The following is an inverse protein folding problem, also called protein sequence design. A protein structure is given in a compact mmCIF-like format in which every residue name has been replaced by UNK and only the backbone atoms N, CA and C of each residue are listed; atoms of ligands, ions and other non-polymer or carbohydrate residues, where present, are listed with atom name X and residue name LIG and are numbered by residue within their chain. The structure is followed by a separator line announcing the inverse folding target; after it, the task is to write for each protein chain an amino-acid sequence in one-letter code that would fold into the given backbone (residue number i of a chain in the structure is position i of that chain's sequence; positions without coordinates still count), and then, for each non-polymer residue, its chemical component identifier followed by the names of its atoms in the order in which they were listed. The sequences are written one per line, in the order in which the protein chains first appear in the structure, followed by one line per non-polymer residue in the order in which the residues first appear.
data_IF_772772280256
#
_entry.id   IF_772772280256
#
_cell.length_a   1.000
_cell.length_b   1.000
_cell.length_c   1.000
_cell.angle_alpha   90.00
_cell.angle_beta   90.00
_cell.angle_gamma   90.00
#
_symmetry.space_group_name_H-M   'P 1'
#
loop_
_entity.id
_entity.type
_entity.pdbx_description
1 polymer ?
#
# COMPACT_ATOMS: atom_id res chain seq x y z
N UNK A 1 -13.37 2.25 -2.79
CA UNK A 1 -13.56 1.31 -3.80
C UNK A 1 -14.88 0.99 -4.12
N UNK A 2 -16.05 0.66 -2.98
CA UNK A 2 -17.43 0.77 -2.84
C UNK A 2 -18.37 1.78 -4.08
N UNK A 3 -17.54 2.82 -3.55
CA UNK A 3 -17.94 4.19 -4.56
C UNK A 3 -17.55 4.04 -5.74
N UNK A 4 -16.43 3.27 -6.55
CA UNK A 4 -16.44 3.45 -7.76
C UNK A 4 -17.02 2.41 -8.17
N UNK A 5 -17.26 0.97 -7.91
CA UNK A 5 -18.60 0.17 -8.03
C UNK A 5 -19.85 0.44 -7.93
N UNK A 6 -20.03 1.32 -7.12
CA UNK A 6 -21.62 1.89 -7.12
C UNK A 6 -21.70 2.66 -8.23
N UNK A 7 -20.94 3.87 -8.76
CA UNK A 7 -20.93 4.94 -9.78
C UNK A 7 -20.56 3.76 -11.35
N UNK A 8 -19.47 2.70 -11.53
CA UNK A 8 -19.65 1.98 -12.15
C UNK A 8 -18.76 2.28 -13.31
N UNK A 9 -18.02 1.45 -14.44
CA UNK A 9 -17.04 2.04 -15.28
C UNK A 9 -17.74 2.18 -16.67
N UNK A 10 -17.29 3.59 -17.47
CA UNK A 10 -17.66 3.54 -18.50
C UNK A 10 -16.15 3.12 -19.53
N UNK A 11 -16.04 2.14 -20.30
CA UNK A 11 -14.84 1.59 -21.74
C UNK A 11 -14.83 3.24 -22.29
N UNK A 12 -13.55 3.65 -22.53
CA UNK A 12 -13.17 4.26 -23.95
C UNK A 12 -12.97 3.96 -25.08
N UNK A 13 -14.16 3.70 -25.82
CA UNK A 13 -13.51 2.82 -27.37
C UNK A 13 -12.21 3.77 -27.83
N UNK A 14 -11.55 4.79 -27.68
CA UNK A 14 -11.15 5.89 -28.72
C UNK A 14 -9.48 5.35 -28.31
N UNK A 15 -9.01 4.35 -27.00
CA UNK A 15 -7.77 4.30 -27.15
C UNK A 15 -7.40 2.90 -26.59
N UNK A 16 -6.19 2.55 -26.42
CA UNK A 16 -5.84 1.14 -25.57
C UNK A 16 -5.37 1.58 -24.50
N UNK A 17 -5.73 1.09 -23.53
CA UNK A 17 -5.05 0.90 -22.10
C UNK A 17 -3.66 0.81 -22.07
N UNK A 18 -2.57 1.50 -21.65
CA UNK A 18 -0.97 1.37 -22.17
C UNK A 18 -1.07 0.85 -21.11
N UNK A 19 0.02 -0.25 -20.82
CA UNK A 19 0.73 -0.80 -19.14
C UNK A 19 2.76 -0.22 -19.62
N UNK A 20 2.83 -0.19 -18.95
CA UNK A 20 4.56 -0.12 -18.49
C UNK A 20 5.07 -1.74 -18.31
N UNK A 21 5.48 -1.74 -19.09
CA UNK A 21 6.58 -3.62 -18.88
C UNK A 21 8.05 -3.16 -18.52
N UNK A 22 8.52 -4.05 -17.27
CA UNK A 22 9.90 -3.64 -16.98
C UNK A 22 10.24 -4.62 -17.73
N UNK A 23 11.51 -4.01 -18.47
CA UNK A 23 12.49 -4.61 -19.22
C UNK A 23 13.79 -5.40 -18.96
N UNK A 24 14.19 -4.62 -17.53
CA UNK A 24 15.33 -4.73 -16.40
C UNK A 24 15.28 -4.63 -15.43
N UNK A 25 15.74 -4.93 -14.53
CA UNK A 25 15.30 -4.52 -13.10
C UNK A 25 15.75 -3.69 -12.48
N UNK A 26 14.69 -3.00 -11.76
CA UNK A 26 15.63 -1.07 -11.43
C UNK A 26 15.54 -1.61 -9.73
N UNK A 27 16.14 -1.09 -9.01
CA UNK A 27 16.42 -1.01 -7.54
C UNK A 27 16.85 0.82 -7.13
N UNK A 28 16.16 0.53 -6.03
CA UNK A 28 16.43 2.11 -5.09
C UNK A 28 16.50 1.90 -4.39
N UNK A 29 17.23 2.14 -3.40
CA UNK A 29 17.65 2.43 -1.80
C UNK A 29 18.90 1.66 -1.56
N UNK A 30 18.90 1.15 -0.22
CA UNK A 30 19.97 0.72 0.12
C UNK A 30 19.70 -0.75 0.77
N UNK A 31 20.53 -0.92 2.17
CA UNK A 31 20.61 -2.65 2.71
C UNK A 31 19.86 -2.54 3.71
N UNK A 32 19.19 -1.06 4.34
CA UNK A 32 18.10 -0.81 4.88
C UNK A 32 16.94 -0.76 4.62
N UNK A 33 16.69 -0.01 3.61
CA UNK A 33 15.18 0.25 2.45
C UNK A 33 15.84 0.21 1.21
N UNK A 34 14.96 -0.65 0.25
CA UNK A 34 14.91 -0.91 -0.88
C UNK A 34 13.44 -1.09 -1.48
N UNK A 35 13.22 -0.36 -2.89
CA UNK A 35 12.55 -1.31 -3.26
C UNK A 35 12.95 -1.03 -4.89
N UNK A 36 12.41 -2.26 -5.45
CA UNK A 36 13.09 -3.64 -6.52
C UNK A 36 11.85 -3.50 -7.38
N UNK A 37 12.00 -3.54 -8.28
CA UNK A 37 10.96 -4.05 -9.72
C UNK A 37 11.85 -4.98 -10.88
N UNK A 38 11.15 -6.31 -11.16
CA UNK A 38 12.24 -7.11 -11.51
C UNK A 38 11.13 -7.34 -12.99
N UNK A 39 11.25 -7.51 -14.11
CA UNK A 39 10.96 -8.43 -15.17
C UNK A 39 10.13 -9.34 -14.86
N UNK A 40 9.18 -9.63 -14.89
CA UNK A 40 7.95 -10.61 -14.54
C UNK A 40 6.83 -10.47 -15.40
N UNK A 41 6.24 -12.03 -15.82
CA UNK A 41 4.74 -11.98 -16.60
C UNK A 41 3.62 -11.86 -15.88
N UNK A 42 3.95 -11.54 -14.18
CA UNK A 42 2.35 -11.37 -13.50
C UNK A 42 2.69 -9.97 -12.78
N UNK A 43 2.11 -9.23 -12.60
CA UNK A 43 2.11 -8.10 -11.60
C UNK A 43 1.84 -8.76 -9.65
N UNK A 44 2.63 -8.64 -9.51
CA UNK A 44 3.13 -9.44 -8.01
C UNK A 44 3.74 -8.14 -7.34
N UNK A 45 3.57 -7.93 -6.19
CA UNK A 45 3.89 -7.21 -5.47
C UNK A 45 4.07 -7.57 -3.93
N UNK A 46 5.61 -7.60 -3.43
CA UNK A 46 5.86 -8.68 -2.24
C UNK A 46 6.81 -7.01 -1.25
N UNK A 47 5.78 -7.02 -0.19
CA UNK A 47 6.32 -6.09 0.85
C UNK A 47 6.71 -6.60 2.00
N UNK A 48 7.71 -5.69 2.97
CA UNK A 48 8.25 -6.59 3.83
C UNK A 48 8.13 -5.29 4.83
N UNK A 49 7.76 -5.26 5.86
CA UNK A 49 7.77 -4.41 7.29
C UNK A 49 8.93 -4.76 8.24
N UNK A 50 9.79 -3.71 8.43
CA UNK A 50 10.87 -4.03 10.10
C UNK A 50 10.38 -3.17 11.21
N UNK A 51 9.55 -3.59 11.77
CA UNK A 51 8.90 -2.59 13.44
C UNK A 51 9.67 -3.22 14.83
N UNK A 52 10.32 -2.68 15.72
CA UNK A 52 11.11 -2.91 17.04
C UNK A 52 9.41 -2.87 17.85
N UNK A 53 8.15 -3.47 17.59
CA UNK A 53 7.04 -3.10 18.02
C UNK A 53 6.35 -4.85 18.46
N UNK A 54 5.84 -4.89 19.75
CA UNK A 54 5.34 -6.08 20.30
C UNK A 54 4.63 -6.72 19.78
N UNK A 55 3.30 -5.65 19.48
CA UNK A 55 1.87 -5.96 18.20
C UNK A 55 2.31 -6.57 17.01
N UNK A 56 3.63 -5.62 16.87
CA UNK A 56 3.87 -5.78 15.01
C UNK A 56 5.42 -5.69 14.90
N UNK A 57 6.06 -6.42 14.58
CA UNK A 57 7.17 -7.18 14.23
C UNK A 57 7.68 -7.10 12.53
N UNK A 58 8.67 -7.99 12.57
CA UNK A 58 8.57 -8.27 10.91
C UNK A 58 8.18 -8.90 10.31
N UNK A 59 7.42 -8.70 8.93
CA UNK A 59 6.45 -9.48 8.47
C UNK A 59 6.81 -9.10 6.94
N UNK A 60 6.41 -10.35 6.68
CA UNK A 60 6.93 -9.96 4.78
C UNK A 60 4.74 -10.25 4.35
N UNK A 61 4.74 -10.04 3.14
CA UNK A 61 3.41 -10.33 2.35
C UNK A 61 3.45 -10.04 1.02
N UNK A 62 3.28 -11.01 0.28
CA UNK A 62 3.15 -11.10 -1.09
C UNK A 62 1.71 -11.37 -2.02
N UNK A 63 1.76 -11.00 -2.80
CA UNK A 63 0.17 -10.81 -3.44
C UNK A 63 0.23 -10.78 -4.94
N UNK A 64 -0.03 -11.32 -5.78
CA UNK A 64 -0.64 -11.33 -7.08
C UNK A 64 -1.65 -10.46 -7.61
N UNK A 65 -1.53 -9.28 -8.00
CA UNK A 65 -2.60 -8.41 -7.83
C UNK A 65 -3.15 -8.10 -8.76
N UNK A 66 -4.39 -9.09 -8.55
CA UNK A 66 -5.82 -8.35 -9.64
C UNK A 66 -7.06 -8.05 -8.74
N UNK A 67 -8.20 -7.77 -9.36
CA UNK A 67 -8.64 -6.31 -9.05
C UNK A 67 -9.57 -7.55 -7.81
N UNK A 68 -10.05 -8.92 -7.99
CA UNK A 68 -10.45 -9.92 -6.68
C UNK A 68 -9.75 -9.52 -5.60
N UNK A 69 -8.15 -9.89 -5.63
CA UNK A 69 -6.95 -10.09 -4.58
C UNK A 69 -7.00 -8.71 -3.91
N UNK A 70 -7.29 -7.63 -4.91
CA UNK A 70 -6.95 -6.22 -4.00
C UNK A 70 -8.66 -6.17 -3.11
N UNK A 71 -9.19 -6.37 -4.07
CA UNK A 71 -10.79 -6.30 -3.19
C UNK A 71 -11.31 -6.98 -1.71
N UNK A 72 -9.81 -7.98 -1.93
CA UNK A 72 -10.58 -9.18 -0.71
C UNK A 72 -9.40 -8.73 0.20
N UNK A 73 -8.16 -8.78 0.12
CA UNK A 73 -7.12 -9.07 0.58
C UNK A 73 -6.23 -7.48 1.20
N UNK A 74 -6.86 -6.11 0.35
CA UNK A 74 -5.30 -5.54 0.77
C UNK A 74 -6.87 -4.00 1.01
N UNK A 75 -7.92 -4.07 -0.04
CA UNK A 75 -9.06 -2.38 0.00
C UNK A 75 -9.35 -2.20 1.10
N UNK A 76 -9.40 -2.96 2.55
CA UNK A 76 -9.79 -3.06 3.62
C UNK A 76 -8.87 -2.77 4.94
N UNK A 77 -7.56 -2.74 4.45
CA UNK A 77 -6.39 -2.66 5.38
C UNK A 77 -6.71 -1.00 5.20
N UNK A 78 -6.81 -0.87 7.09
CA UNK A 78 -6.54 0.80 7.39
C UNK A 78 -5.09 1.08 7.82
N UNK A 79 -5.01 2.39 7.41
CA UNK A 79 -3.57 3.30 7.87
C UNK A 79 -3.33 2.79 9.31
N UNK A 80 -2.02 2.84 10.10
CA UNK A 80 -1.74 2.60 11.42
C UNK A 80 -0.97 3.80 12.08
N UNK A 81 -0.70 4.29 13.29
CA UNK A 81 0.13 5.00 13.68
C UNK A 81 0.58 4.27 15.00
N UNK A 82 1.59 5.25 16.25
CA UNK A 82 2.12 4.66 17.02
C UNK A 82 1.41 5.54 18.12
N UNK A 83 0.89 5.49 19.23
CA UNK A 83 0.31 6.51 20.06
C UNK A 83 1.17 7.43 20.37
N UNK A 84 2.72 7.12 20.86
CA UNK A 84 3.22 7.81 21.39
C UNK A 84 4.50 8.79 20.34
N UNK A 85 3.68 8.61 19.29
CA UNK A 85 4.07 9.47 17.64
C UNK A 85 3.06 10.41 17.59
N UNK A 86 1.65 10.33 18.01
CA UNK A 86 0.26 10.76 17.71
C UNK A 86 0.48 12.70 18.29
N UNK A 87 0.77 12.69 19.76
CA UNK A 87 1.26 13.42 20.28
C UNK A 87 2.20 14.52 19.45
N UNK A 88 3.21 14.04 19.19
CA UNK A 88 4.71 15.17 18.31
C UNK A 88 4.08 15.08 17.24
N UNK A 89 2.97 14.35 16.21
CA UNK A 89 2.79 14.59 14.85
C UNK A 89 1.81 15.33 15.27
N UNK A 90 0.88 15.84 16.31
CA UNK A 90 -0.16 16.61 16.52
C UNK A 90 0.51 18.25 16.73
N UNK A 91 1.42 18.04 17.23
CA UNK A 91 2.26 19.47 17.81
C UNK A 91 2.90 19.50 16.27
N UNK A 92 3.31 18.93 15.55
CA UNK A 92 3.80 19.11 14.42
C UNK A 92 2.67 20.02 13.12
N UNK A 93 1.74 19.87 13.56
CA UNK A 93 0.44 20.57 12.77
C UNK A 93 0.19 19.16 11.90
N UNK A 94 0.80 18.03 11.95
CA UNK A 94 0.66 16.74 11.41
C UNK A 94 -0.49 15.86 11.87
N UNK A 95 -1.09 15.11 11.26
CA UNK A 95 -2.62 14.07 11.69
C UNK A 95 -3.37 14.60 12.28
N UNK A 96 -3.70 15.98 12.37
CA UNK A 96 -4.90 16.32 12.92
C UNK A 96 -6.54 15.87 12.22
N UNK A 97 -6.62 15.15 11.77
CA UNK A 97 -7.83 14.63 11.48
C UNK A 97 -7.54 13.27 11.62
N UNK A 98 -6.74 12.50 12.02
CA UNK A 98 -6.35 11.23 12.62
C UNK A 98 -7.05 11.11 14.09
N UNK A 99 -8.11 9.51 14.05
CA UNK A 99 -8.69 9.46 15.35
C UNK A 99 -8.75 7.65 15.15
N UNK A 100 -9.62 7.04 16.15
CA UNK A 100 -9.90 5.59 16.23
C UNK A 100 -10.33 5.08 14.82
N UNK A 101 -11.29 6.07 14.44
CA UNK A 101 -12.75 6.05 13.47
C UNK A 101 -11.97 5.63 12.13
N UNK A 102 -10.59 6.34 11.76
CA UNK A 102 -9.91 6.21 10.60
C UNK A 102 -8.25 5.80 10.52
N UNK A 103 -8.00 5.40 11.77
CA UNK A 103 -6.52 4.80 11.98
C UNK A 103 -6.46 3.65 12.79
N UNK A 104 -5.59 2.81 12.91
CA UNK A 104 -5.28 1.75 13.84
C UNK A 104 -4.06 2.48 14.97
N UNK A 105 -4.48 2.58 16.19
CA UNK A 105 -3.32 3.26 17.06
C UNK A 105 -2.60 2.28 17.80
N UNK A 106 -1.40 1.70 17.54
CA UNK A 106 -0.81 1.15 18.22
C UNK A 106 0.11 1.79 19.91
#
# INVERSE_FOLDING_TARGET
VQLIHDAGVHEQQRTTRRFLLLRKPVVAGDDEKAAKLVPSRTFRITYTIDFQHPLISDQSYGLVVSERSFQKEIARARTFGFKRDVEKLHAAGLARGGSLDNAVVL
#
